data_IF_111086172930
#
_entry.id   IF_111086172930
#
_cell.length_a   1.000
_cell.length_b   1.000
_cell.length_c   1.000
_cell.angle_alpha   90.00
_cell.angle_beta   90.00
_cell.angle_gamma   90.00
#
_symmetry.space_group_name_H-M   'P 1'
#
loop_
_entity.id
_entity.type
_entity.pdbx_description
1 polymer ?
#
# COMPACT_ATOMS: atom_id res chain seq x y z
N UNK A 1 -2.78 -18.73 -15.85
CA UNK A 1 -3.38 -17.93 -16.67
C UNK A 1 -3.59 -16.53 -15.51
N UNK A 2 -2.66 -15.53 -16.53
CA UNK A 2 -2.91 -14.53 -15.43
C UNK A 2 -4.57 -13.57 -15.93
N UNK A 3 -5.10 -13.57 -15.08
CA UNK A 3 -6.16 -12.74 -15.09
C UNK A 3 -6.09 -10.97 -15.79
N UNK A 4 -6.43 -10.78 -16.61
CA UNK A 4 -6.58 -9.29 -17.86
C UNK A 4 -5.92 -8.89 -16.64
N UNK A 5 -4.88 -7.62 -17.50
CA UNK A 5 -4.04 -6.77 -16.25
C UNK A 5 -4.86 -5.66 -15.53
N UNK A 6 -4.85 -6.24 -14.04
CA UNK A 6 -5.74 -5.22 -13.36
C UNK A 6 -5.24 -3.82 -13.78
N UNK A 7 -4.04 -3.50 -13.81
CA UNK A 7 -3.41 -2.57 -13.38
C UNK A 7 -4.49 -1.40 -14.74
N UNK A 8 -4.67 -2.17 -15.98
CA UNK A 8 -5.07 -1.26 -17.35
C UNK A 8 -6.53 -0.54 -16.46
N UNK A 9 -7.50 -1.18 -15.62
CA UNK A 9 -8.28 -0.72 -14.75
C UNK A 9 -8.46 0.21 -13.62
N UNK A 10 -6.89 -0.04 -12.77
CA UNK A 10 -7.01 0.38 -11.90
C UNK A 10 -6.45 2.08 -12.05
N UNK A 11 -6.87 2.85 -11.13
CA UNK A 11 -6.20 4.38 -10.66
C UNK A 11 -5.00 4.32 -10.02
N UNK A 12 -3.96 3.49 -10.00
CA UNK A 12 -2.75 3.82 -9.48
C UNK A 12 -2.62 3.60 -7.84
N UNK A 13 -3.72 2.58 -7.24
CA UNK A 13 -3.82 2.46 -6.18
C UNK A 13 -1.88 2.28 -5.30
N UNK A 14 -1.48 1.08 -5.72
CA UNK A 14 -0.06 0.49 -5.14
C UNK A 14 0.84 1.99 -5.61
N UNK A 15 0.76 2.59 -6.45
CA UNK A 15 1.47 3.88 -6.46
C UNK A 15 0.65 5.09 -4.88
N UNK A 16 -0.18 4.86 -4.17
CA UNK A 16 -0.44 5.91 -3.60
C UNK A 16 -0.40 5.97 -2.45
N UNK A 17 0.40 4.58 -1.70
CA UNK A 17 1.14 4.68 -0.59
C UNK A 17 2.05 3.84 -0.60
N UNK A 18 2.87 3.66 0.71
CA UNK A 18 3.21 2.49 1.36
C UNK A 18 3.39 2.12 2.32
N UNK A 19 3.69 0.85 2.64
CA UNK A 19 3.68 0.11 4.10
C UNK A 19 4.69 -0.18 4.53
N UNK A 20 5.05 0.06 5.61
CA UNK A 20 6.30 -0.34 6.41
C UNK A 20 6.12 -1.41 7.57
N UNK A 21 7.15 -2.93 7.59
CA UNK A 21 6.25 -3.44 8.99
C UNK A 21 6.87 -2.59 9.87
N UNK A 22 5.99 -2.70 11.37
CA UNK A 22 6.60 -2.49 12.71
C UNK A 22 6.88 -3.64 13.80
N UNK A 23 7.93 -3.18 14.27
CA UNK A 23 7.29 -4.48 15.65
C UNK A 23 6.26 -4.51 16.25
N UNK A 24 5.93 -5.69 15.96
CA UNK A 24 4.70 -5.90 17.50
C UNK A 24 4.72 -5.42 18.36
N UNK A 25 4.16 -4.73 18.80
CA UNK A 25 4.07 -3.91 20.34
C UNK A 25 3.74 -5.47 21.27
N UNK A 26 5.07 -4.73 22.39
CA UNK A 26 4.78 -5.49 23.24
C UNK A 26 4.45 -5.33 24.87
N UNK A 27 4.48 -3.63 24.76
CA UNK A 27 4.74 -2.77 26.13
C UNK A 27 3.70 -1.62 26.03
N UNK A 28 2.89 -0.92 27.04
CA UNK A 28 2.66 0.28 27.30
C UNK A 28 3.30 1.23 26.51
N UNK A 29 4.50 1.39 26.29
CA UNK A 29 4.90 2.39 25.51
C UNK A 29 5.17 2.36 23.92
N UNK A 30 4.87 1.11 23.19
CA UNK A 30 4.86 0.65 22.02
C UNK A 30 3.52 1.11 21.30
N UNK A 31 2.51 1.17 22.37
CA UNK A 31 1.29 1.34 21.97
C UNK A 31 1.30 3.13 21.91
N UNK A 32 1.92 3.25 22.71
CA UNK A 32 1.78 5.02 23.29
C UNK A 32 2.49 5.58 21.56
N UNK A 33 4.19 5.07 21.11
CA UNK A 33 4.46 5.34 19.78
C UNK A 33 3.26 4.95 18.69
N UNK A 34 2.48 4.24 18.50
CA UNK A 34 1.91 4.00 17.69
C UNK A 34 0.99 4.64 17.70
N UNK A 35 0.39 5.64 18.76
CA UNK A 35 -1.04 6.64 19.09
C UNK A 35 -0.09 7.84 18.47
N UNK A 36 1.04 8.10 18.74
CA UNK A 36 1.74 9.14 17.99
C UNK A 36 2.01 9.25 16.82
N UNK A 37 2.10 8.00 15.86
CA UNK A 37 2.02 7.58 15.02
C UNK A 37 0.52 8.32 13.77
N UNK A 38 -0.43 8.16 14.96
CA UNK A 38 -1.94 8.05 14.45
C UNK A 38 -2.51 9.58 14.82
N UNK A 39 -1.33 10.56 15.34
CA UNK A 39 -1.73 11.50 15.50
C UNK A 39 -1.12 12.50 14.15
N UNK A 40 -0.46 12.05 13.47
CA UNK A 40 0.08 12.92 11.82
C UNK A 40 -1.03 12.76 10.86
N UNK A 41 -1.19 13.28 9.88
CA UNK A 41 -2.21 12.96 8.60
C UNK A 41 -1.82 12.07 8.07
N UNK A 42 -2.84 11.43 7.44
CA UNK A 42 -2.29 10.80 6.33
C UNK A 42 -1.53 9.29 6.56
N UNK A 43 -1.55 8.95 7.72
CA UNK A 43 -1.09 7.82 8.65
C UNK A 43 -2.11 6.94 8.96
N UNK A 44 -1.49 5.66 8.61
CA UNK A 44 -2.79 4.11 8.99
C UNK A 44 -1.82 2.97 9.88
N UNK A 45 -2.36 2.46 10.26
CA UNK A 45 -1.97 1.45 11.14
C UNK A 45 -2.77 0.18 11.05
N UNK A 46 -2.03 -0.92 10.44
CA UNK A 46 -2.88 -2.29 10.89
C UNK A 46 -2.31 -3.28 10.70
N UNK A 47 -2.77 -4.45 10.94
CA UNK A 47 -2.52 -5.93 11.20
C UNK A 47 -2.63 -6.91 9.93
N UNK A 48 -2.09 -7.79 10.02
CA UNK A 48 -2.49 -8.26 8.55
C UNK A 48 -1.47 -9.84 9.24
N UNK A 49 -2.50 -11.26 9.33
CA UNK A 49 -1.76 -12.17 9.95
C UNK A 49 -0.50 -12.29 10.63
N UNK A 50 -1.18 -11.73 11.90
CA UNK A 50 -0.14 -11.19 13.02
C UNK A 50 0.81 -10.04 12.70
N UNK A 51 1.13 -9.60 11.59
CA UNK A 51 2.39 -8.84 11.82
C UNK A 51 1.99 -7.46 11.67
N UNK A 52 2.42 -6.57 12.27
CA UNK A 52 1.90 -4.90 12.11
C UNK A 52 2.39 -4.16 10.86
N UNK A 53 1.91 -3.12 10.38
CA UNK A 53 2.39 -2.06 9.59
C UNK A 53 1.67 -1.03 9.85
N UNK A 54 2.82 -0.20 9.36
CA UNK A 54 2.64 1.47 9.32
C UNK A 54 2.34 1.33 7.84
N UNK A 55 1.13 2.32 7.36
CA UNK A 55 0.88 3.04 5.88
C UNK A 55 0.53 4.45 6.21
N UNK A 56 1.78 4.72 5.36
CA UNK A 56 1.94 6.62 4.86
C UNK A 56 0.88 6.51 3.47
N UNK A 57 0.00 7.40 3.26
CA UNK A 57 -0.58 7.80 2.33
C UNK A 57 0.00 8.79 1.59
N UNK A 58 1.17 8.38 0.86
CA UNK A 58 2.07 9.32 0.12
C UNK A 58 2.11 8.98 -1.35
N UNK A 59 1.65 10.10 -2.34
CA UNK A 59 1.71 9.68 -3.46
C UNK A 59 2.81 9.48 -4.05
N UNK A 60 3.30 8.26 -5.04
CA UNK A 60 4.73 8.57 -5.48
C UNK A 60 4.67 9.31 -6.78
N UNK A 61 5.81 10.11 -7.02
CA UNK A 61 5.84 11.50 -7.85
C UNK A 61 6.04 10.60 -9.25
N UNK A 62 6.19 9.45 -9.25
CA UNK A 62 6.16 8.82 -11.07
C UNK A 62 4.93 8.46 -11.50
N UNK A 63 3.66 8.41 -10.55
CA UNK A 63 2.21 8.15 -10.74
C UNK A 63 1.96 9.61 -12.04
N UNK A 64 1.44 8.58 -12.65
CA UNK A 64 0.86 9.47 -14.14
C UNK A 64 -0.55 10.01 -13.72
N UNK A 65 -0.98 11.40 -13.68
CA UNK A 65 -2.48 11.57 -13.26
C UNK A 65 -3.32 11.57 -14.64
N UNK A 66 -2.90 11.51 -15.94
CA UNK A 66 -3.59 10.87 -16.79
C UNK A 66 -4.11 9.72 -17.22
N UNK A 67 -3.08 8.69 -17.64
CA UNK A 67 -3.34 7.09 -17.40
C UNK A 67 -3.14 6.16 -16.19
N UNK A 68 -2.51 7.02 -15.38
CA UNK A 68 -2.55 5.93 -14.09
C UNK A 68 -1.39 5.44 -13.78
N UNK A 69 -0.52 5.31 -15.01
CA UNK A 69 0.73 4.41 -14.86
C UNK A 69 1.94 4.96 -14.50
N UNK A 70 2.52 4.27 -13.92
CA UNK A 70 4.30 4.78 -13.54
C UNK A 70 5.13 5.07 -14.73
N UNK A 71 5.28 6.20 -14.95
CA UNK A 71 6.62 6.97 -15.73
C UNK A 71 7.45 6.08 -15.76
N UNK A 72 8.00 5.49 -14.65
CA UNK A 72 9.49 4.80 -14.82
C UNK A 72 9.62 3.08 -14.65
N UNK A 73 8.09 2.62 -15.05
CA UNK A 73 7.84 1.45 -15.08
C UNK A 73 9.41 0.20 -15.33
N UNK A 74 9.85 0.37 -16.25
CA UNK A 74 11.28 -0.53 -16.85
C UNK A 74 12.25 -0.16 -15.71
N UNK A 75 12.56 1.42 -15.01
CA UNK A 75 13.58 1.62 -13.61
C UNK A 75 12.88 1.54 -12.49
N UNK A 76 11.92 1.01 -12.18
CA UNK A 76 11.28 1.14 -10.79
C UNK A 76 11.71 0.17 -10.13
N UNK A 77 12.16 0.83 -8.46
CA UNK A 77 12.63 0.30 -7.38
C UNK A 77 12.44 -1.25 -7.25
N UNK A 78 13.47 -2.28 -6.56
CA UNK A 78 13.30 -2.90 -6.34
C UNK A 78 11.82 -3.88 -5.65
N UNK A 79 11.36 -3.02 -4.69
CA UNK A 79 10.03 -3.25 -3.98
C UNK A 79 9.15 -3.12 -5.38
N UNK A 80 8.85 -2.27 -5.77
CA UNK A 80 8.06 -2.15 -6.48
C UNK A 80 7.87 -3.50 -8.17
N UNK A 81 9.25 -3.50 -8.40
CA UNK A 81 9.37 -5.12 -9.08
C UNK A 81 8.69 -6.28 -8.73
N UNK A 82 9.14 -6.16 -7.21
CA UNK A 82 8.85 -7.70 -6.25
C UNK A 82 6.91 -7.96 -6.22
N UNK A 83 6.49 -6.98 -6.25
CA UNK A 83 4.81 -6.68 -6.17
C UNK A 83 4.44 -7.54 -7.15
N UNK A 84 3.49 -8.16 -6.55
CA UNK A 84 2.58 -9.22 -7.15
C UNK A 84 1.45 -8.96 -6.99
N UNK A 85 0.42 -9.57 -8.53
CA UNK A 85 -1.47 -8.79 -8.41
C UNK A 85 -1.76 -9.95 -7.38
N UNK A 86 -1.36 -10.90 -6.96
CA UNK A 86 -1.70 -11.38 -5.48
C UNK A 86 -2.47 -10.75 -4.54
N UNK A 87 -1.59 -9.77 -4.17
CA UNK A 87 -1.25 -8.60 -3.06
C UNK A 87 -2.11 -7.17 -3.76
N UNK A 88 -2.78 -7.34 -4.15
CA UNK A 88 -3.22 -6.34 -5.25
C UNK A 88 -4.78 -5.44 -4.39
N UNK A 89 -4.66 -4.33 -4.09
CA UNK A 89 -6.53 -3.75 -3.34
C UNK A 89 -6.81 -3.67 -4.29
N UNK A 90 -6.97 -3.30 -5.81
CA UNK A 90 -7.63 -3.95 -6.82
C UNK A 90 -8.61 -5.17 -6.91
N UNK A 91 -9.27 -5.30 -6.31
CA UNK A 91 -10.56 -6.31 -6.37
C UNK A 91 -11.36 -5.67 -7.52
N UNK A 92 -11.87 -6.59 -8.08
CA UNK A 92 -13.04 -6.33 -8.95
C UNK A 92 -14.36 -7.45 -8.22
N UNK A 93 -15.14 -6.76 -8.25
CA UNK A 93 -16.48 -6.96 -7.48
C UNK A 93 -17.24 -6.49 -6.80
N UNK A 94 -18.97 -6.43 -6.69
CA UNK A 94 -19.84 -6.05 -5.48
C UNK A 94 -19.28 -6.39 -3.99
N UNK A 95 -19.37 -6.00 -2.89
CA UNK A 95 -19.82 -5.97 -1.74
C UNK A 95 -21.12 -7.06 -1.18
N UNK A 96 -20.75 -8.72 -1.46
CA UNK A 96 -22.08 -9.41 -1.15
C UNK A 96 -22.22 -9.10 0.44
N UNK A 97 -23.16 -8.18 0.75
CA UNK A 97 -23.68 -7.37 2.23
C UNK A 97 -24.51 -9.34 2.51
#
# INVERSE_FOLDING_TARGET
>A
MAKKNQCDKCTGLCCRYFALPLDTPEDKGDYDDIRWYLCHKNITVFVEDGDWYINIKNKCRHLSEKDYRCRIYNKRPRICRQYSHKDCDYVEGEYDF
#
